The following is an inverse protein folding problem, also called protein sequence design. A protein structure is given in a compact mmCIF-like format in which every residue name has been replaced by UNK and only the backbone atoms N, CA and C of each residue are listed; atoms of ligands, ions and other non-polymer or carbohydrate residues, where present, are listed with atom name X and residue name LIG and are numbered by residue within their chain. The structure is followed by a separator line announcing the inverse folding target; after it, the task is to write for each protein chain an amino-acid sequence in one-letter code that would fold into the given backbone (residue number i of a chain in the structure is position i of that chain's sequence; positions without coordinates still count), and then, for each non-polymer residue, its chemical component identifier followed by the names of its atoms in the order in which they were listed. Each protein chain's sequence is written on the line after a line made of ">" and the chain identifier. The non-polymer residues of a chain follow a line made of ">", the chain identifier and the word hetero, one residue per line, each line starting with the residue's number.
data_IF_401491860931
#
_entry.id   IF_401491860931
#
_cell.length_a   1.000
_cell.length_b   1.000
_cell.length_c   1.000
_cell.angle_alpha   90.00
_cell.angle_beta   90.00
_cell.angle_gamma   90.00
#
_symmetry.space_group_name_H-M   'P 1'
#
loop_
_entity.id
_entity.type
_entity.pdbx_description
1 polymer ?
#
# COMPACT_ATOMS: atom_id res chain seq x y z
N UNK A 1 -27.38 -6.27 -16.75
CA UNK A 1 -27.19 -6.43 -15.22
C UNK A 1 -26.74 -5.15 -14.85
N UNK A 2 -27.28 -4.66 -13.78
CA UNK A 2 -26.57 -3.25 -13.36
C UNK A 2 -26.19 -3.58 -12.06
N UNK A 3 -24.72 -4.58 -12.13
CA UNK A 3 -24.35 -4.24 -10.57
C UNK A 3 -23.90 -2.86 -9.62
N UNK A 4 -25.08 -3.11 -9.15
CA UNK A 4 -25.26 -1.69 -7.84
C UNK A 4 -24.03 -1.24 -6.95
N UNK A 5 -23.09 -0.31 -7.03
CA UNK A 5 -22.46 -0.41 -6.53
C UNK A 5 -22.30 0.64 -4.62
N UNK A 6 -22.67 -0.38 -3.83
CA UNK A 6 -23.49 -0.16 -2.35
C UNK A 6 -21.51 0.11 -1.81
N UNK A 7 -21.25 1.20 -1.25
CA UNK A 7 -20.14 1.83 -0.55
C UNK A 7 -20.08 1.93 0.76
N UNK A 8 -19.83 1.17 1.93
CA UNK A 8 -19.97 1.83 3.71
C UNK A 8 -18.71 2.48 3.54
N UNK A 9 -18.48 4.08 3.42
CA UNK A 9 -17.53 4.46 3.31
C UNK A 9 -16.58 4.33 4.54
N UNK A 10 -17.35 4.47 5.91
CA UNK A 10 -16.38 4.19 7.04
C UNK A 10 -15.99 3.14 7.19
N UNK A 11 -16.08 1.85 6.56
CA UNK A 11 -15.68 0.84 6.60
C UNK A 11 -14.41 0.87 5.68
N UNK A 12 -14.18 0.99 4.96
CA UNK A 12 -13.39 1.33 3.17
C UNK A 12 -12.26 2.07 3.74
N UNK A 13 -12.51 3.23 4.64
CA UNK A 13 -11.87 4.15 4.77
C UNK A 13 -10.77 3.91 6.04
N UNK A 14 -11.88 2.51 6.94
CA UNK A 14 -11.07 1.80 8.29
C UNK A 14 -9.67 1.13 7.76
N UNK A 15 -10.71 0.34 6.62
CA UNK A 15 -9.76 -0.79 5.75
C UNK A 15 -8.03 -0.28 5.50
N UNK A 16 -8.42 1.15 4.46
CA UNK A 16 -7.57 1.57 4.13
C UNK A 16 -6.31 2.24 5.10
N UNK A 17 -6.98 3.01 6.41
CA UNK A 17 -5.86 2.96 6.78
C UNK A 17 -5.30 1.98 8.15
N UNK A 18 -5.84 0.92 7.96
CA UNK A 18 -5.29 -0.41 8.72
C UNK A 18 -3.84 -1.33 7.49
N UNK A 19 -4.32 -1.19 6.04
CA UNK A 19 -3.59 -1.35 5.05
C UNK A 19 -2.56 -0.55 4.77
N UNK A 20 -2.82 0.57 5.49
CA UNK A 20 -1.33 1.45 5.29
C UNK A 20 -0.29 1.50 6.28
N UNK A 21 -1.01 1.03 7.32
CA UNK A 21 -0.11 0.90 8.66
C UNK A 21 0.39 -0.62 8.85
N UNK A 22 -0.04 -1.54 7.60
CA UNK A 22 0.65 -2.29 7.40
C UNK A 22 1.92 -2.27 6.65
N UNK A 23 1.90 -1.76 5.75
CA UNK A 23 2.70 -1.66 4.84
C UNK A 23 3.65 -0.73 5.28
N UNK A 24 3.19 0.52 6.60
CA UNK A 24 4.43 1.11 6.99
C UNK A 24 5.17 0.12 8.16
N UNK A 25 4.50 -0.44 8.60
CA UNK A 25 5.24 -1.67 9.61
C UNK A 25 6.34 -2.64 8.72
N UNK A 26 5.70 -2.72 7.33
CA UNK A 26 6.62 -3.87 6.44
C UNK A 26 8.33 -3.34 7.40
N UNK A 27 8.77 -4.23 7.98
CA UNK A 27 10.46 -4.20 7.87
C UNK A 27 11.08 -4.30 7.18
N UNK A 28 11.75 -2.83 6.44
CA UNK A 28 12.52 -3.40 5.26
C UNK A 28 14.16 -3.49 5.75
N UNK A 29 14.31 -4.00 7.18
CA UNK A 29 15.97 -4.57 7.52
C UNK A 29 15.80 -5.89 6.80
N UNK A 30 16.29 -6.71 6.18
CA UNK A 30 16.77 -8.09 6.18
C UNK A 30 18.43 -7.97 6.91
N UNK A 31 18.39 -8.49 8.04
CA UNK A 31 19.41 -8.56 9.34
C UNK A 31 21.01 -8.49 8.60
N UNK A 32 21.27 -7.59 9.22
CA UNK A 32 22.78 -7.55 8.80
C UNK A 32 23.76 -8.34 8.99
N UNK A 33 24.62 -8.30 7.64
CA UNK A 33 26.03 -9.06 6.96
C UNK A 33 26.34 -9.74 7.91
N UNK A 34 26.28 -10.92 7.46
CA UNK A 34 27.15 -12.45 7.46
C UNK A 34 28.56 -12.29 7.50
N UNK A 35 28.80 -11.68 9.36
CA UNK A 35 30.33 -11.69 9.72
C UNK A 35 31.28 -12.38 9.09
N UNK A 36 31.84 -12.04 8.06
CA UNK A 36 33.45 -12.99 7.54
C UNK A 36 33.62 -14.21 8.00
N UNK A 37 33.76 -15.29 7.75
CA UNK A 37 34.02 -16.83 7.96
C UNK A 37 34.72 -17.39 6.42
N UNK A 38 35.43 -17.40 6.42
CA UNK A 38 36.63 -18.67 5.22
C UNK A 38 36.28 -18.03 3.76
N UNK A 39 34.84 -17.73 3.27
CA UNK A 39 34.56 -17.58 1.37
C UNK A 39 34.09 -16.46 1.37
N UNK A 40 35.08 -15.09 1.44
CA UNK A 40 34.46 -13.91 0.71
C UNK A 40 33.80 -13.42 0.09
N UNK A 41 33.41 -14.60 -1.51
CA UNK A 41 33.00 -15.02 -2.24
C UNK A 41 31.30 -14.80 -2.03
N UNK A 42 31.01 -15.85 -1.36
CA UNK A 42 30.02 -16.15 -0.82
C UNK A 42 29.13 -15.36 0.07
N UNK A 43 29.74 -14.78 1.18
CA UNK A 43 29.39 -13.66 1.95
C UNK A 43 29.17 -12.52 0.90
N UNK A 44 29.87 -12.14 0.30
CA UNK A 44 29.23 -11.05 -0.84
C UNK A 44 28.54 -11.60 -1.84
N UNK A 45 28.05 -12.27 -2.13
CA UNK A 45 26.60 -12.49 -3.11
C UNK A 45 25.52 -12.70 -1.94
N UNK A 46 26.01 -12.96 -0.81
CA UNK A 46 24.67 -13.15 0.16
C UNK A 46 24.43 -11.62 0.22
N UNK A 47 25.32 -10.68 0.86
CA UNK A 47 25.22 -9.29 1.12
C UNK A 47 24.36 -8.15 -0.54
N UNK A 48 24.87 -8.57 -1.77
CA UNK A 48 24.30 -8.02 -2.92
C UNK A 48 22.86 -9.24 -2.89
N UNK A 49 22.85 -10.23 -2.82
CA UNK A 49 21.68 -10.49 -2.99
C UNK A 49 20.00 -9.68 -1.63
N UNK A 50 21.04 -9.61 -0.71
CA UNK A 50 19.99 -8.95 0.78
C UNK A 50 19.83 -7.74 0.41
N UNK A 51 20.79 -6.64 -0.43
CA UNK A 51 20.63 -5.56 -1.01
C UNK A 51 19.77 -5.24 -1.90
N UNK A 52 19.52 -6.58 -2.87
CA UNK A 52 18.66 -5.95 -3.77
C UNK A 52 17.33 -7.08 -3.14
N UNK A 53 17.49 -7.99 -2.37
CA UNK A 53 15.68 -7.84 -1.82
C UNK A 53 15.21 -6.49 -0.79
N UNK A 54 15.99 -5.94 -0.45
CA UNK A 54 15.88 -4.83 0.51
C UNK A 54 15.27 -3.56 -0.83
N UNK A 55 16.26 -3.45 -1.76
CA UNK A 55 15.72 -2.41 -2.78
C UNK A 55 14.11 -2.85 -3.62
N UNK A 56 14.09 -4.40 -3.80
CA UNK A 56 12.79 -4.70 -4.15
C UNK A 56 11.19 -4.47 -3.12
N UNK A 57 11.99 -4.66 -2.10
CA UNK A 57 10.69 -4.28 -0.73
C UNK A 57 10.79 -2.73 -0.58
N UNK A 58 11.74 -2.13 -0.59
CA UNK A 58 11.26 -0.85 -0.84
C UNK A 58 10.36 0.01 -1.97
N UNK A 59 10.92 -0.88 -3.35
CA UNK A 59 9.74 -0.39 -4.03
C UNK A 59 8.34 -0.60 -4.15
N UNK A 60 8.31 -2.71 -3.65
CA UNK A 60 7.07 -2.74 -3.27
C UNK A 60 6.18 -1.67 -2.16
N UNK A 61 6.90 -1.54 -1.20
CA UNK A 61 6.42 -0.69 -0.16
C UNK A 61 5.75 0.67 -0.86
N UNK A 62 6.71 1.35 -1.95
CA UNK A 62 6.31 2.37 -2.75
C UNK A 62 4.64 2.40 -3.61
N UNK A 63 5.11 1.16 -4.25
CA UNK A 63 4.10 0.81 -4.99
C UNK A 63 2.09 0.72 -4.36
N UNK A 64 2.40 0.20 -2.70
CA UNK A 64 1.74 -0.30 -1.91
C UNK A 64 0.98 0.90 -1.29
N UNK A 65 1.79 1.98 -0.85
CA UNK A 65 1.82 3.53 -0.53
C UNK A 65 0.39 4.14 -1.69
N UNK A 66 1.20 4.21 -2.57
CA UNK A 66 0.62 4.44 -4.13
C UNK A 66 -0.59 4.24 -4.35
N UNK A 67 -0.73 2.33 -4.28
CA UNK A 67 -2.15 2.07 -4.11
C UNK A 67 -3.06 2.31 -3.18
N UNK A 68 -3.46 2.66 -2.01
CA UNK A 68 -3.63 2.84 -0.86
C UNK A 68 -4.35 4.18 -1.45
N UNK A 69 -2.95 5.18 -1.38
CA UNK A 69 -3.37 7.10 -2.03
C UNK A 69 -4.75 6.97 -3.11
N UNK A 70 -4.12 5.94 -4.36
CA UNK A 70 -5.35 6.13 -5.31
C UNK A 70 -6.88 5.48 -4.88
N UNK A 71 -6.78 4.27 -4.06
CA UNK A 71 -7.89 3.60 -3.33
C UNK A 71 -8.98 4.85 -2.71
N UNK A 72 -8.23 6.08 -2.08
CA UNK A 72 -8.64 6.63 -0.71
C UNK A 72 -8.89 8.14 -1.98
N UNK A 73 -8.49 7.80 -2.96
CA UNK A 73 -8.80 9.50 -3.39
C UNK A 73 -10.10 8.79 -4.72
N UNK A 74 -10.39 7.65 -5.10
CA UNK A 74 -10.98 7.20 -5.82
C UNK A 74 -12.37 7.27 -4.53
N UNK A 75 -12.38 6.69 -3.35
CA UNK A 75 -13.66 6.95 -2.79
C UNK A 75 -14.04 8.16 -1.98
N UNK A 76 -13.04 9.04 -2.43
CA UNK A 76 -13.57 10.08 -1.63
C UNK A 76 -14.40 10.88 -3.08
N UNK A 77 -13.85 10.84 -4.32
CA UNK A 77 -14.80 11.15 -5.84
C UNK A 77 -15.76 10.56 -5.51
N UNK A 78 -16.18 9.17 -5.25
CA UNK A 78 -17.32 8.47 -4.77
C UNK A 78 -18.44 9.05 -4.23
N UNK A 79 -17.31 9.58 -3.23
CA UNK A 79 -18.31 10.62 -1.90
C UNK A 79 -18.97 11.92 -2.50
N UNK A 80 -18.37 12.60 -2.90
CA UNK A 80 -18.68 13.78 -3.51
C UNK A 80 -19.69 13.70 -4.70
N UNK A 81 -19.34 12.68 -5.62
CA UNK A 81 -20.68 12.03 -6.70
C UNK A 81 -21.95 11.72 -5.74
N UNK A 82 -21.90 11.02 -4.67
CA UNK A 82 -23.12 10.78 -3.97
C UNK A 82 -23.73 11.93 -3.45
N UNK A 83 -22.91 12.77 -2.65
CA UNK A 83 -23.35 14.19 -1.97
C UNK A 83 -24.11 14.93 -3.23
N UNK A 84 -23.50 15.40 -4.36
CA UNK A 84 -23.78 16.02 -5.56
C UNK A 84 -25.06 15.83 -5.92
N UNK A 85 -25.16 14.02 -6.40
CA UNK A 85 -26.45 13.75 -6.67
C UNK A 85 -27.77 14.07 -5.60
N UNK A 86 -27.73 13.38 -4.51
CA UNK A 86 -28.31 13.64 -3.12
C UNK A 86 -29.06 15.45 -3.36
N UNK A 87 -27.92 16.10 -3.51
CA UNK A 87 -28.39 17.62 -3.37
C UNK A 87 -28.94 18.08 -4.77
N UNK A 88 -29.10 17.67 -5.60
CA UNK A 88 -30.16 17.50 -6.70
C UNK A 88 -30.99 16.86 -6.56
N UNK A 89 -31.33 16.16 -6.40
CA UNK A 89 -32.35 15.56 -5.94
C UNK A 89 -33.34 16.12 -5.13
N UNK A 90 -32.59 17.01 -3.91
CA UNK A 90 -33.51 17.42 -2.96
C UNK A 90 -33.69 18.79 -3.55
N UNK A 91 -33.60 19.15 -4.78
CA UNK A 91 -33.86 20.52 -5.25
C UNK A 91 -35.12 20.41 -5.94
N UNK A 92 -35.56 19.53 -6.22
CA UNK A 92 -36.86 19.17 -6.92
C UNK A 92 -37.73 18.76 -6.47
#
# INVERSE_FOLDING_TARGET
>A
MSDEIKVVYAEVEKELAELRTAIIAVQTSIASSIQACQDMITAEKVNKLNESLQQILKRYQKILLNNESMANKAIQKLREVDETLAAGMRKR
#
